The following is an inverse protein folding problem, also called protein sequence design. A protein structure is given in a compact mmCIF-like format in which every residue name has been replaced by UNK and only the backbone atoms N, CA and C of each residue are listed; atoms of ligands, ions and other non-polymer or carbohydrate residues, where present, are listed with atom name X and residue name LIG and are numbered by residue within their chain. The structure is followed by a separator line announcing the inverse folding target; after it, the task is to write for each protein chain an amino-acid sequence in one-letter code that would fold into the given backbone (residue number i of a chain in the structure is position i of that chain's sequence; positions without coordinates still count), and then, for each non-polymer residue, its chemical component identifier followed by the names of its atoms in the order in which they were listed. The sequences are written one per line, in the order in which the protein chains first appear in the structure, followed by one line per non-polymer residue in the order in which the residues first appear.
data_IF_382062273523
#
_entry.id   IF_382062273523
#
_cell.length_a   1.000
_cell.length_b   1.000
_cell.length_c   1.000
_cell.angle_alpha   90.00
_cell.angle_beta   90.00
_cell.angle_gamma   90.00
#
_symmetry.space_group_name_H-M   'P 1'
#
loop_
_entity.id
_entity.type
_entity.pdbx_description
1 polymer ?
#
# COMPACT_ATOMS: atom_id res chain seq x y z
N UNK A 1 -28.62 6.22 3.81
CA UNK A 1 -27.59 5.94 2.85
C UNK A 1 -27.19 4.31 2.04
N UNK A 2 -27.44 5.03 0.86
CA UNK A 2 -27.01 3.73 -0.07
C UNK A 2 -25.62 3.15 0.35
N UNK A 3 -26.03 1.36 0.71
CA UNK A 3 -24.53 0.71 0.95
C UNK A 3 -23.87 0.12 -0.29
N UNK A 4 -22.86 1.04 -0.31
CA UNK A 4 -21.68 0.66 -1.06
C UNK A 4 -21.30 -0.60 -0.88
N UNK A 5 -21.34 -1.33 0.00
CA UNK A 5 -20.92 -3.40 0.15
C UNK A 5 -22.35 -3.93 -0.25
N UNK A 6 -21.13 -4.36 -1.63
CA UNK A 6 -21.68 -5.38 -2.26
C UNK A 6 -22.06 -6.57 -1.20
N UNK A 7 -23.20 -7.00 -0.73
CA UNK A 7 -23.15 -8.61 -0.91
C UNK A 7 -22.81 -9.65 -1.83
N UNK A 8 -22.08 -10.15 -1.74
CA UNK A 8 -21.57 -11.55 -2.43
C UNK A 8 -21.87 -12.73 -2.45
N UNK A 9 -22.64 -13.02 -0.98
CA UNK A 9 -23.25 -13.86 -0.97
C UNK A 9 -24.43 -14.36 -1.67
N UNK A 10 -25.18 -13.27 -2.18
CA UNK A 10 -26.36 -13.63 -2.63
C UNK A 10 -26.21 -12.77 -4.51
N UNK A 11 -26.59 -13.78 -5.30
CA UNK A 11 -26.80 -13.55 -6.95
C UNK A 11 -26.33 -14.50 -8.33
N UNK A 12 -25.56 -13.74 -9.12
CA UNK A 12 -25.06 -14.71 -10.31
C UNK A 12 -23.05 -14.27 -9.46
N UNK A 13 -22.41 -15.20 -9.54
CA UNK A 13 -21.52 -14.82 -8.78
C UNK A 13 -20.24 -14.05 -9.90
N UNK A 14 -20.48 -14.77 -11.39
CA UNK A 14 -19.91 -14.05 -12.18
C UNK A 14 -20.08 -12.19 -12.39
N UNK A 15 -21.03 -11.80 -11.63
CA UNK A 15 -21.68 -10.88 -12.26
C UNK A 15 -20.91 -9.67 -10.57
N UNK A 16 -20.93 -10.63 -9.78
CA UNK A 16 -20.60 -9.95 -8.38
C UNK A 16 -19.12 -9.46 -8.44
N UNK A 17 -18.27 -11.07 -9.06
CA UNK A 17 -17.09 -10.58 -9.82
C UNK A 17 -16.24 -9.74 -10.47
N UNK A 18 -17.17 -9.42 -11.41
CA UNK A 18 -16.97 -8.31 -11.89
C UNK A 18 -16.99 -6.93 -11.31
N UNK A 19 -18.19 -6.95 -10.85
CA UNK A 19 -18.58 -5.43 -9.99
C UNK A 19 -17.57 -5.14 -8.87
N UNK A 20 -17.18 -6.19 -7.69
CA UNK A 20 -15.77 -6.03 -7.48
C UNK A 20 -14.27 -5.87 -7.60
N UNK A 21 -14.30 -6.34 -9.01
CA UNK A 21 -12.35 -6.51 -9.29
C UNK A 21 -12.37 -5.01 -10.22
N UNK A 22 -13.40 -4.59 -11.20
CA UNK A 22 -13.48 -3.28 -11.76
C UNK A 22 -13.06 -1.99 -10.78
N UNK A 23 -13.17 -1.62 -9.80
CA UNK A 23 -13.17 -0.78 -9.27
C UNK A 23 -11.29 -1.08 -8.21
N UNK A 24 -11.44 -2.74 -8.47
CA UNK A 24 -9.53 -2.78 -8.17
C UNK A 24 -8.63 -2.56 -8.67
N UNK A 25 -9.13 -3.47 -10.01
CA UNK A 25 -8.42 -3.10 -11.27
C UNK A 25 -8.15 -1.58 -11.55
N UNK A 26 -9.44 -0.80 -11.82
CA UNK A 26 -9.03 0.69 -12.02
C UNK A 26 -7.76 1.75 -10.77
N UNK A 27 -8.05 0.97 -9.12
CA UNK A 27 -7.15 1.50 -7.84
C UNK A 27 -5.73 0.96 -8.63
N UNK A 28 -5.63 -0.35 -8.93
CA UNK A 28 -4.18 -0.60 -9.57
C UNK A 28 -3.73 0.18 -10.88
N UNK A 29 -4.27 0.52 -11.91
CA UNK A 29 -4.53 1.62 -12.93
C UNK A 29 -3.94 2.60 -12.38
N UNK A 30 -4.35 3.28 -11.77
CA UNK A 30 -4.75 4.63 -10.99
C UNK A 30 -3.01 4.55 -10.27
N UNK A 31 -2.57 4.21 -9.58
CA UNK A 31 -1.54 4.03 -8.68
C UNK A 31 -0.41 3.19 -9.45
N UNK A 32 -0.57 2.99 -10.82
CA UNK A 32 0.65 2.94 -11.75
C UNK A 32 0.65 4.30 -12.36
N UNK A 33 0.06 4.86 -12.84
CA UNK A 33 -0.23 6.06 -13.43
C UNK A 33 0.82 7.15 -12.59
N UNK A 34 0.08 7.10 -11.08
CA UNK A 34 0.69 7.77 -10.42
C UNK A 34 2.08 7.66 -10.12
N UNK A 35 2.91 6.15 -9.76
CA UNK A 35 4.07 6.20 -9.86
C UNK A 35 5.15 5.94 -11.24
N UNK A 36 4.49 6.68 -12.14
CA UNK A 36 4.99 6.62 -13.95
C UNK A 36 5.03 7.98 -13.41
N UNK A 37 3.77 8.91 -12.83
CA UNK A 37 4.19 10.53 -13.19
C UNK A 37 5.23 10.80 -12.24
N UNK A 38 5.50 10.32 -10.97
CA UNK A 38 6.41 10.83 -9.98
C UNK A 38 7.51 10.17 -10.65
N UNK A 39 7.82 9.10 -10.72
CA UNK A 39 9.00 9.00 -11.87
C UNK A 39 9.72 10.33 -12.37
N UNK A 40 8.60 10.06 -13.63
CA UNK A 40 8.82 11.44 -14.67
C UNK A 40 9.26 12.50 -14.25
N UNK A 41 8.32 13.28 -13.20
CA UNK A 41 8.59 14.43 -12.69
C UNK A 41 10.21 14.44 -11.69
N UNK A 42 10.50 13.42 -11.10
CA UNK A 42 12.21 13.09 -10.43
C UNK A 42 12.83 12.86 -11.41
N UNK A 43 12.63 12.25 -12.30
CA UNK A 43 13.67 12.36 -13.68
C UNK A 43 13.92 13.79 -14.11
N UNK A 44 12.68 14.75 -14.62
CA UNK A 44 12.92 15.72 -14.82
C UNK A 44 13.38 17.27 -14.56
N UNK A 45 12.60 17.03 -13.24
CA UNK A 45 13.24 18.39 -12.60
C UNK A 45 14.53 17.99 -11.39
N UNK A 46 14.90 17.03 -11.18
CA UNK A 46 15.78 16.99 -10.15
C UNK A 46 16.98 16.00 -10.85
N UNK A 47 16.82 15.04 -12.04
CA UNK A 47 18.38 14.90 -13.21
C UNK A 47 18.40 13.34 -12.81
N UNK A 48 19.62 12.98 -12.99
CA UNK A 48 20.01 11.62 -13.30
C UNK A 48 20.14 11.20 -12.18
N UNK A 49 21.18 11.92 -11.05
CA UNK A 49 21.21 11.19 -9.98
C UNK A 49 19.96 11.06 -8.86
N UNK A 50 19.09 12.05 -8.70
CA UNK A 50 18.00 11.60 -8.12
C UNK A 50 17.36 10.54 -8.46
N UNK A 51 17.77 10.36 -9.57
CA UNK A 51 16.68 9.54 -10.65
C UNK A 51 17.27 8.39 -10.63
N UNK A 52 18.38 7.97 -10.09
CA UNK A 52 19.10 6.51 -9.98
C UNK A 52 19.06 6.05 -8.56
N UNK A 53 19.25 7.54 -7.70
CA UNK A 53 18.99 7.31 -6.16
C UNK A 53 17.17 6.65 -5.87
N UNK A 54 16.23 6.80 -6.71
CA UNK A 54 15.10 7.03 -6.59
C UNK A 54 15.06 5.05 -7.17
N UNK A 55 15.73 4.79 -8.01
CA UNK A 55 15.85 3.76 -9.16
C UNK A 55 16.24 2.61 -8.13
N UNK A 56 17.35 2.76 -7.78
CA UNK A 56 17.95 1.83 -6.79
C UNK A 56 17.63 1.31 -5.64
N UNK A 57 16.78 2.21 -5.27
CA UNK A 57 15.46 2.10 -3.86
C UNK A 57 14.17 1.07 -4.23
N UNK A 58 13.73 1.02 -5.40
CA UNK A 58 12.94 -0.03 -6.08
C UNK A 58 12.75 -1.53 -5.23
N UNK A 59 13.79 -1.87 -5.78
CA UNK A 59 13.57 -3.62 -5.25
C UNK A 59 13.39 -3.48 -3.79
N UNK A 60 14.09 -2.25 -3.14
CA UNK A 60 13.91 -2.90 -1.42
C UNK A 60 12.69 -2.55 -1.24
N UNK A 61 11.82 -0.88 -1.44
CA UNK A 61 10.73 -0.48 -1.71
C UNK A 61 9.23 -1.44 -2.39
N UNK A 62 9.77 -2.64 -3.25
CA UNK A 62 9.15 -3.70 -3.77
C UNK A 62 8.56 -4.53 -2.46
N UNK A 63 10.16 -5.19 -2.20
CA UNK A 63 10.43 -6.40 -1.33
C UNK A 63 9.50 -5.74 -0.20
N UNK A 64 9.55 -4.85 0.47
CA UNK A 64 8.61 -4.31 1.65
C UNK A 64 7.21 -4.27 1.81
N UNK A 65 6.65 -3.73 0.12
CA UNK A 65 5.56 -3.26 0.52
C UNK A 65 4.61 -4.93 -0.12
N UNK A 66 5.62 -5.71 -0.51
CA UNK A 66 5.11 -6.98 -1.02
C UNK A 66 5.30 -7.66 0.52
N UNK A 67 5.55 -7.34 1.11
CA UNK A 67 5.54 -8.22 2.47
C UNK A 67 4.33 -8.11 3.52
N UNK A 68 4.25 -6.83 3.14
CA UNK A 68 3.03 -6.08 3.95
C UNK A 68 1.66 -6.52 3.33
N UNK A 69 1.62 -6.47 1.84
CA UNK A 69 0.41 -6.79 1.14
C UNK A 69 0.24 -8.13 1.44
N UNK A 70 0.95 -8.84 1.23
CA UNK A 70 0.77 -10.44 2.08
C UNK A 70 0.13 -10.77 2.96
N UNK A 71 0.44 -10.28 4.03
CA UNK A 71 0.18 -10.04 5.33
C UNK A 71 -1.16 -9.48 5.65
N UNK A 72 -1.84 -8.56 5.29
CA UNK A 72 -2.87 -7.60 5.21
C UNK A 72 -3.72 -8.30 4.07
N UNK A 73 -3.23 -9.28 3.42
CA UNK A 73 -4.30 -10.19 2.42
C UNK A 73 -4.75 -11.45 3.72
N UNK A 74 -3.88 -11.84 3.80
CA UNK A 74 -4.22 -12.76 5.42
C UNK A 74 -5.08 -13.11 5.74
N UNK A 75 -4.92 -11.34 6.42
CA UNK A 75 -6.44 -11.12 7.65
C UNK A 75 -7.11 -10.44 6.55
N UNK A 76 -7.28 -9.65 5.32
CA UNK A 76 -8.53 -9.81 4.65
C UNK A 76 -9.71 -11.32 4.42
N UNK A 77 -8.79 -12.31 3.84
CA UNK A 77 -9.70 -13.53 3.96
C UNK A 77 -10.20 -14.29 5.50
N UNK A 78 -9.56 -14.04 6.53
CA UNK A 78 -10.22 -14.23 7.78
C UNK A 78 -11.65 -13.39 8.01
N UNK A 79 -11.56 -12.08 7.51
CA UNK A 79 -12.40 -10.67 7.81
C UNK A 79 -13.63 -11.11 7.02
N UNK A 80 -13.19 -11.45 5.61
CA UNK A 80 -14.24 -11.81 4.48
C UNK A 80 -15.08 -12.99 5.34
N UNK A 81 -14.34 -14.04 5.24
CA UNK A 81 -14.55 -15.19 6.08
C UNK A 81 -15.61 -15.28 6.60
N UNK A 82 -15.47 -14.25 7.83
CA UNK A 82 -16.34 -14.11 9.30
C UNK A 82 -17.71 -13.20 8.99
N UNK A 83 -17.26 -12.20 7.91
CA UNK A 83 -18.40 -11.42 7.27
C UNK A 83 -19.32 -12.17 6.59
N UNK A 84 -18.85 -13.35 5.75
CA UNK A 84 -19.91 -14.07 4.86
C UNK A 84 -20.47 -14.96 5.84
N UNK A 85 -19.85 -15.05 6.93
CA UNK A 85 -20.80 -16.06 8.34
C UNK A 85 -21.86 -15.29 8.80
N UNK A 86 -22.07 -13.83 8.80
CA UNK A 86 -22.58 -13.18 9.67
C UNK A 86 -22.22 -12.93 11.09
N UNK A 87 -21.11 -13.61 11.42
CA UNK A 87 -20.32 -13.49 12.83
C UNK A 87 -19.87 -11.97 12.68
N UNK A 88 -20.91 -10.94 13.65
CA UNK A 88 -19.67 -10.07 13.57
C UNK A 88 -18.92 -9.56 14.78
N UNK A 89 -19.06 -10.24 15.61
CA UNK A 89 -18.19 -10.09 16.66
C UNK A 89 -16.81 -10.58 16.74
N UNK A 90 -16.36 -11.65 15.57
CA UNK A 90 -15.66 -11.81 14.82
C UNK A 90 -14.88 -11.22 14.04
N UNK A 91 -15.36 -10.81 13.28
CA UNK A 91 -15.39 -9.69 12.28
C UNK A 91 -14.55 -8.18 13.06
N UNK A 92 -15.54 -8.07 14.22
CA UNK A 92 -14.61 -6.56 14.67
C UNK A 92 -13.17 -7.54 15.26
N UNK A 93 -13.27 -8.23 15.73
CA UNK A 93 -11.64 -8.73 16.77
C UNK A 93 -10.82 -8.66 15.84
N UNK A 94 -11.30 -9.37 14.26
CA UNK A 94 -10.69 -9.51 13.35
C UNK A 94 -10.26 -8.23 12.49
N UNK A 95 -10.67 -7.25 12.59
CA UNK A 95 -10.09 -6.01 12.06
C UNK A 95 -9.26 -5.29 13.12
N UNK A 96 -9.74 -5.60 14.44
CA UNK A 96 -8.71 -4.69 15.46
C UNK A 96 -7.85 -5.53 15.55
N UNK A 97 -7.07 -7.05 15.73
CA UNK A 97 -6.00 -7.59 15.86
C UNK A 97 -5.58 -7.15 13.89
N UNK A 98 -5.96 -6.64 12.98
CA UNK A 98 -5.06 -6.35 11.86
C UNK A 98 -4.58 -5.30 12.11
N UNK A 99 -5.58 -3.81 12.39
CA UNK A 99 -4.62 -3.00 12.69
C UNK A 99 -3.93 -2.77 13.47
N UNK A 100 -4.24 -3.63 14.91
CA UNK A 100 -2.76 -3.23 15.98
C UNK A 100 -1.74 -4.38 15.36
N UNK A 101 -1.63 -5.30 14.35
CA UNK A 101 -0.84 -5.77 14.29
C UNK A 101 -0.14 -4.71 13.07
N UNK A 102 -1.26 -4.62 12.22
CA UNK A 102 -0.65 -3.24 11.12
C UNK A 102 0.38 -1.99 11.83
N UNK A 103 -0.26 -1.92 12.78
CA UNK A 103 0.89 -0.49 13.51
C UNK A 103 1.69 -0.71 14.09
N UNK A 104 1.49 -1.84 14.90
CA UNK A 104 2.97 -2.64 15.83
C UNK A 104 4.04 -2.85 14.50
N UNK A 105 3.84 -3.84 13.70
CA UNK A 105 4.42 -3.99 12.13
C UNK A 105 4.63 -2.83 11.40
N UNK A 106 4.20 -1.61 11.50
CA UNK A 106 4.72 -0.02 10.96
C UNK A 106 5.49 0.38 11.60
N UNK A 107 5.38 0.27 12.69
CA UNK A 107 6.26 1.14 14.06
C UNK A 107 7.86 0.33 13.93
N UNK A 108 7.82 -0.61 13.87
CA UNK A 108 8.76 -1.48 14.03
C UNK A 108 9.58 -1.53 12.46
N UNK A 109 8.94 -1.43 11.45
CA UNK A 109 9.59 -1.40 10.08
C UNK A 109 10.21 0.24 9.67
N UNK A 110 9.36 1.05 10.50
CA UNK A 110 9.76 2.50 10.29
C UNK A 110 11.33 2.19 11.46
N UNK A 111 11.58 2.31 12.61
CA UNK A 111 12.37 2.39 13.17
C UNK A 111 13.50 1.58 12.56
N UNK A 112 13.43 0.35 12.03
CA UNK A 112 14.27 -0.44 11.66
C UNK A 112 14.70 -0.13 10.10
N UNK A 113 13.71 0.21 9.31
CA UNK A 113 14.75 1.33 8.37
C UNK A 113 15.32 2.13 8.15
N UNK A 114 14.90 3.19 9.27
CA UNK A 114 15.70 4.77 9.28
C UNK A 114 17.16 3.76 9.48
N UNK A 115 17.27 2.76 10.68
CA UNK A 115 18.32 2.39 11.18
C UNK A 115 19.60 1.55 10.22
N UNK A 116 18.67 0.45 9.65
CA UNK A 116 19.33 -0.15 8.71
C UNK A 116 19.31 0.35 7.50
N UNK A 117 18.92 1.21 6.87
CA UNK A 117 19.53 2.01 4.89
C UNK A 117 20.46 1.90 4.69
N UNK A 118 21.51 2.50 5.35
CA UNK A 118 23.51 2.89 5.40
C UNK A 118 23.01 1.15 4.37
N UNK A 119 23.04 0.25 5.72
CA UNK A 119 23.61 -0.86 5.55
C UNK A 119 23.12 -1.66 4.30
N UNK A 120 22.19 -1.25 4.16
CA UNK A 120 21.55 -2.64 3.08
C UNK A 120 21.37 -2.08 1.58
N UNK A 121 22.08 -0.39 1.67
CA UNK A 121 22.30 0.20 0.53
C UNK A 121 23.22 -0.09 0.55
N UNK A 122 24.40 -0.22 0.97
CA UNK A 122 26.17 -0.91 0.77
C UNK A 122 26.09 -2.31 0.41
N UNK A 123 25.04 -3.32 0.80
CA UNK A 123 24.71 -4.57 0.78
C UNK A 123 24.39 -4.44 -0.76
N UNK A 124 23.35 -3.81 -1.06
CA UNK A 124 22.97 -3.82 -2.60
C UNK A 124 24.18 -3.01 -3.81
N UNK A 125 25.07 -2.91 -3.14
CA UNK A 125 26.12 -2.18 -3.75
C UNK A 125 25.96 -1.01 -4.80
N UNK A 126 24.81 0.05 -4.06
CA UNK A 126 24.68 1.23 -4.33
C UNK A 126 25.95 2.16 -4.58
N UNK A 127 26.35 2.69 -5.81
CA UNK A 127 27.24 3.15 -6.20
C UNK A 127 27.75 4.63 -5.02
N UNK A 128 29.03 4.50 -4.71
CA UNK A 128 29.27 5.48 -3.35
C UNK A 128 29.43 6.94 -3.59
N UNK A 129 28.97 7.34 -4.88
CA UNK A 129 28.35 8.64 -5.05
C UNK A 129 27.03 8.94 -4.85
N UNK A 130 26.11 7.95 -5.01
CA UNK A 130 24.73 8.08 -5.29
C UNK A 130 24.40 7.76 -3.82
N UNK A 131 25.38 7.16 -2.79
CA UNK A 131 25.02 6.29 -1.75
C UNK A 131 24.34 7.34 -0.79
N UNK A 132 25.10 8.73 -0.52
CA UNK A 132 24.54 9.67 0.70
C UNK A 132 23.33 10.12 -0.03
N UNK A 133 22.45 10.33 -0.82
CA UNK A 133 21.24 10.74 -1.10
C UNK A 133 20.70 10.26 -1.15
N UNK A 134 20.90 8.33 -1.37
CA UNK A 134 19.89 7.03 -1.29
C UNK A 134 19.68 7.18 0.32
N UNK A 135 20.71 7.06 0.61
CA UNK A 135 20.45 7.18 2.60
C UNK A 135 19.59 8.16 2.88
N UNK A 136 19.54 9.39 2.29
CA UNK A 136 18.69 10.45 2.41
C UNK A 136 17.41 10.43 2.19
N UNK A 137 17.20 10.14 0.58
CA UNK A 137 15.60 9.91 0.19
C UNK A 137 15.43 8.47 1.10
N UNK A 138 15.90 7.60 1.30
CA UNK A 138 15.07 6.07 2.44
C UNK A 138 14.90 6.45 3.64
N UNK A 139 15.35 7.44 4.49
CA UNK A 139 15.48 7.80 5.64
C UNK A 139 13.92 8.43 5.75
N UNK A 140 13.52 9.51 4.40
CA UNK A 140 12.91 9.93 4.29
C UNK A 140 11.68 9.27 4.03
N UNK A 141 11.82 8.49 3.07
CA UNK A 141 10.59 7.30 2.72
C UNK A 141 10.43 6.63 3.52
N UNK A 142 10.82 6.10 4.40
CA UNK A 142 10.58 5.06 5.96
C UNK A 142 9.76 5.74 7.07
N UNK A 143 10.10 7.19 6.95
CA UNK A 143 9.12 8.01 8.00
C UNK A 143 7.62 7.77 8.11
N UNK A 144 6.97 7.90 6.58
CA UNK A 144 6.14 7.54 5.81
C UNK A 144 5.63 6.11 5.88
N UNK A 145 6.33 4.94 6.19
CA UNK A 145 5.96 3.57 6.15
C UNK A 145 4.79 3.32 6.93
N UNK A 146 4.54 3.57 8.15
CA UNK A 146 3.87 3.45 9.20
C UNK A 146 2.80 3.65 8.44
N UNK A 147 2.18 5.09 7.79
CA UNK A 147 1.21 5.54 7.39
C UNK A 147 0.88 4.85 5.69
N UNK A 148 1.70 3.95 5.02
CA UNK A 148 1.43 3.05 4.17
C UNK A 148 0.76 1.96 4.67
N UNK A 149 1.64 1.28 5.54
CA UNK A 149 1.32 0.24 5.84
C UNK A 149 -0.47 0.23 6.55
N UNK A 150 -1.01 1.33 7.61
CA UNK A 150 -2.07 1.71 8.00
C UNK A 150 -3.13 1.73 6.93
N UNK A 151 -2.75 2.54 5.39
CA UNK A 151 -3.50 2.52 4.67
C UNK A 151 -3.87 1.34 3.86
N UNK A 152 -3.21 0.45 3.69
CA UNK A 152 -3.30 -0.73 3.45
C UNK A 152 -3.86 -1.69 4.15
N UNK A 153 -3.91 -1.46 5.72
CA UNK A 153 -4.98 -2.36 6.32
C UNK A 153 -5.60 -1.96 6.38
N UNK A 154 -6.42 -0.56 6.16
CA UNK A 154 -7.94 -0.34 5.76
C UNK A 154 -8.30 -0.07 4.57
N UNK A 155 -7.20 -0.01 3.57
CA UNK A 155 -7.98 -0.70 2.05
C UNK A 155 -8.16 -2.24 2.24
N UNK A 156 -7.50 -3.04 2.59
CA UNK A 156 -7.73 -4.85 3.26
C UNK A 156 -8.78 -5.03 3.36
N UNK A 157 -8.84 -4.49 4.69
CA UNK A 157 -10.64 -3.96 5.28
C UNK A 157 -11.77 -3.61 4.99
N UNK A 158 -12.05 -2.80 4.39
CA UNK A 158 -12.91 -2.22 3.00
C UNK A 158 -13.08 -3.12 2.21
N UNK A 159 -11.93 -3.62 1.13
CA UNK A 159 -11.98 -4.85 0.30
C UNK A 159 -12.56 -6.44 0.81
N UNK A 160 -12.32 -6.38 2.10
CA UNK A 160 -12.83 -7.62 2.78
C UNK A 160 -14.41 -7.70 3.31
N UNK A 161 -14.76 -6.63 3.61
CA UNK A 161 -16.19 -6.12 3.66
C UNK A 161 -17.09 -6.01 2.27
N UNK A 162 -16.45 -5.84 1.41
CA UNK A 162 -17.04 -6.28 -0.18
C UNK A 162 -17.10 -4.56 -1.06
N UNK A 163 -16.56 -3.77 0.13
CA UNK A 163 -16.55 -2.04 -0.37
C UNK A 163 -14.96 -1.54 -1.49
N UNK A 164 -15.28 -2.07 -2.49
CA UNK A 164 -13.90 -1.71 -3.37
C UNK A 164 -13.92 -0.42 -4.22
N UNK A 165 -14.85 0.59 -4.16
CA UNK A 165 -15.37 1.70 -4.53
C UNK A 165 -14.75 2.76 -3.55
N UNK A 166 -14.62 2.69 -2.04
CA UNK A 166 -14.15 3.70 -1.32
C UNK A 166 -12.85 3.61 -1.79
N UNK A 167 -12.18 2.56 -1.26
CA UNK A 167 -10.84 2.30 -1.45
C UNK A 167 -9.89 3.73 -3.08
N UNK A 168 -10.90 2.85 -3.82
CA UNK A 168 -10.77 4.10 -5.37
C UNK A 168 -10.50 5.62 -5.38
N UNK A 169 -12.03 5.69 -4.61
CA UNK A 169 -12.09 7.37 -4.33
C UNK A 169 -10.55 7.92 -3.95
N UNK A 170 -10.42 7.21 -2.22
CA UNK A 170 -8.99 7.73 -1.57
C UNK A 170 -8.30 7.70 -2.52
N UNK A 171 -8.31 6.53 -3.41
CA UNK A 171 -6.81 6.78 -4.05
C UNK A 171 -6.62 7.89 -5.20
N UNK A 172 -8.05 8.08 -5.89
CA UNK A 172 -8.34 9.16 -6.71
C UNK A 172 -7.60 10.59 -6.06
N UNK A 173 -8.16 10.68 -4.91
CA UNK A 173 -7.96 11.87 -4.35
C UNK A 173 -6.33 12.36 -4.19
N UNK A 174 -6.06 11.18 -3.64
CA UNK A 174 -4.70 11.18 -3.13
C UNK A 174 -3.76 11.46 -4.13
N UNK A 175 -3.73 10.89 -5.07
CA UNK A 175 -3.29 10.95 -6.50
C UNK A 175 -3.48 12.54 -7.26
N UNK A 176 -4.71 13.15 -6.78
CA UNK A 176 -4.98 14.21 -7.66
C UNK A 176 -4.05 15.04 -7.05
N UNK A 177 -3.77 14.99 -5.15
CA UNK A 177 -3.09 15.95 -4.54
C UNK A 177 -1.81 15.96 -4.63
N UNK A 178 -1.24 14.28 -5.07
CA UNK A 178 0.55 14.63 -5.23
C UNK A 178 1.03 14.97 -6.73
N UNK A 179 0.13 15.34 -7.72
CA UNK A 179 0.28 15.57 -9.08
C UNK A 179 0.39 17.05 -8.90
N UNK A 180 -0.04 18.37 -8.27
CA UNK A 180 -0.52 19.34 -7.81
C UNK A 180 0.36 19.88 -6.75
N UNK A 181 1.12 18.93 -5.84
CA UNK A 181 1.81 19.58 -4.72
C UNK A 181 3.21 18.69 -5.54
#
# INVERSE_FOLDING_TARGET
MHSTTLDMTKGSPWKLIAGFALPVLLSQIFQQLYNTADTLIVGRYLGDEALAAVSSSGPLIFLLISFFEGLTMGASVTISRYFGAGDHDRVQRAIHTNILVSTCSGIFLTGFGIIMTPQILRWMGTDPEVLPDAISYFRYYFTGVLAVVLYNACKSIMNALGDSRRPLYYLMLSSAINIVL
#
